data_IF_661704711298
#
_entry.id   IF_661704711298
#
_cell.length_a   1.000
_cell.length_b   1.000
_cell.length_c   1.000
_cell.angle_alpha   90.00
_cell.angle_beta   90.00
_cell.angle_gamma   90.00
#
_symmetry.space_group_name_H-M   'P 1'
#
loop_
_entity.id
_entity.type
_entity.pdbx_description
1 polymer ?
#
# COMPACT_ATOMS: atom_id res chain seq x y z
N UNK A 1 38.78 -3.96 49.30
CA UNK A 1 39.41 -4.15 47.61
C UNK A 1 38.38 -5.80 47.30
N UNK A 2 38.11 -6.40 47.89
CA UNK A 2 37.55 -7.76 47.89
C UNK A 2 35.98 -7.36 46.77
N UNK A 3 35.38 -6.49 48.01
CA UNK A 3 34.00 -6.65 47.01
C UNK A 3 33.85 -5.61 46.04
N UNK A 4 34.69 -4.89 45.66
CA UNK A 4 34.50 -3.71 44.67
C UNK A 4 34.79 -4.28 43.29
N UNK A 5 35.37 -5.41 44.09
CA UNK A 5 36.31 -5.89 42.23
C UNK A 5 35.06 -7.31 42.02
N UNK A 6 33.98 -7.48 42.79
CA UNK A 6 33.05 -8.64 43.01
C UNK A 6 31.74 -7.95 42.19
N UNK A 7 31.72 -6.51 42.52
CA UNK A 7 30.84 -5.30 42.32
C UNK A 7 31.09 -5.43 40.12
N UNK A 8 32.41 -5.01 40.38
CA UNK A 8 32.37 -4.31 39.15
C UNK A 8 32.39 -5.78 38.18
N UNK A 9 32.87 -6.76 38.00
CA UNK A 9 32.40 -7.79 37.30
C UNK A 9 30.97 -8.09 37.35
N UNK A 10 29.72 -8.13 38.05
CA UNK A 10 28.67 -7.87 37.90
C UNK A 10 27.86 -7.18 36.98
N UNK A 11 28.24 -5.82 37.33
CA UNK A 11 28.05 -4.97 36.38
C UNK A 11 28.77 -4.66 34.82
N UNK A 12 29.82 -5.76 34.91
CA UNK A 12 30.20 -5.87 33.20
C UNK A 12 29.71 -7.24 32.88
N UNK A 13 29.49 -8.25 32.94
CA UNK A 13 28.36 -9.08 32.88
C UNK A 13 27.21 -8.79 32.38
N UNK A 14 26.32 -7.78 33.67
CA UNK A 14 25.35 -7.39 33.55
C UNK A 14 25.31 -6.18 31.79
N UNK A 15 25.95 -5.90 31.34
CA UNK A 15 26.12 -5.17 30.64
C UNK A 15 25.93 -5.53 29.07
N UNK A 16 27.52 -6.82 29.31
CA UNK A 16 27.49 -7.98 28.55
C UNK A 16 26.50 -9.19 27.46
N UNK A 17 25.28 -8.92 28.51
CA UNK A 17 23.95 -9.66 28.23
C UNK A 17 22.90 -8.79 28.18
N UNK A 18 22.74 -7.33 28.18
CA UNK A 18 21.90 -6.84 27.31
C UNK A 18 22.58 -6.19 25.74
N UNK A 19 23.80 -6.17 25.65
CA UNK A 19 24.05 -6.30 24.34
C UNK A 19 23.93 -7.64 23.19
N UNK A 20 23.58 -8.62 24.08
CA UNK A 20 23.40 -9.72 23.47
C UNK A 20 21.65 -10.00 22.87
N UNK A 21 20.94 -9.16 22.96
CA UNK A 21 19.46 -9.26 22.32
C UNK A 21 19.32 -8.10 21.24
N UNK A 22 20.38 -7.74 20.27
CA UNK A 22 20.39 -6.85 18.89
C UNK A 22 20.57 -8.17 18.34
N UNK A 23 19.97 -8.81 17.70
CA UNK A 23 20.08 -9.91 16.38
C UNK A 23 19.47 -8.63 15.28
N UNK A 24 20.04 -8.49 14.74
CA UNK A 24 19.58 -7.57 13.56
C UNK A 24 19.58 -8.94 12.95
N UNK A 25 18.77 -9.37 12.88
CA UNK A 25 17.62 -10.56 12.08
C UNK A 25 17.45 -9.59 10.59
N UNK A 26 18.14 -9.60 9.58
CA UNK A 26 18.51 -9.52 8.33
C UNK A 26 16.62 -9.77 7.74
N UNK A 27 16.17 -8.24 7.84
CA UNK A 27 14.98 -8.36 7.17
C UNK A 27 14.97 -8.97 5.79
N UNK A 28 14.29 -10.47 5.41
CA UNK A 28 14.25 -11.10 4.18
C UNK A 28 13.57 -9.74 3.33
N UNK A 29 14.35 -9.35 2.20
CA UNK A 29 13.36 -8.05 1.57
C UNK A 29 12.04 -9.32 0.95
N UNK A 30 11.14 -8.73 0.60
CA UNK A 30 10.00 -9.63 -0.64
C UNK A 30 10.72 -9.79 -1.69
N UNK A 31 10.70 -10.76 -2.31
CA UNK A 31 11.14 -10.99 -3.39
C UNK A 31 9.76 -10.48 -4.87
N UNK A 32 8.77 -10.84 -4.49
CA UNK A 32 7.75 -10.31 -5.53
C UNK A 32 6.85 -10.07 -4.00
N UNK A 33 6.15 -8.43 -4.66
CA UNK A 33 4.76 -7.63 -3.78
C UNK A 33 3.80 -7.52 -5.47
N UNK A 34 2.90 -7.80 -4.67
CA UNK A 34 1.22 -7.84 -5.34
C UNK A 34 0.32 -7.14 -4.94
N UNK A 35 -0.10 -5.83 -5.26
CA UNK A 35 -1.03 -5.07 -5.13
C UNK A 35 -2.74 -5.36 -5.77
N UNK A 36 -3.59 -5.66 -4.80
CA UNK A 36 -4.55 -5.87 -5.90
C UNK A 36 -5.67 -4.31 -4.92
N UNK A 37 -5.86 -4.18 -6.28
CA UNK A 37 -6.98 -2.77 -5.59
C UNK A 37 -8.27 -3.15 -6.61
N UNK A 38 -9.62 -3.86 -5.52
CA UNK A 38 -11.00 -3.28 -6.04
C UNK A 38 -11.43 -2.14 -6.49
N UNK A 39 -11.19 -0.83 -6.80
CA UNK A 39 -11.94 0.27 -7.55
C UNK A 39 -13.31 0.26 -6.91
N UNK A 40 -14.13 0.52 -6.01
CA UNK A 40 -15.45 0.97 -5.18
C UNK A 40 -16.01 -0.67 -4.60
N UNK A 41 -14.91 -1.43 -4.70
CA UNK A 41 -15.53 -2.57 -4.03
C UNK A 41 -15.62 -2.64 -2.94
N UNK A 42 -16.47 -2.69 -2.11
CA UNK A 42 -17.22 -2.50 -0.85
C UNK A 42 -17.40 -4.28 -0.40
N UNK A 43 -17.69 -4.14 1.37
CA UNK A 43 -17.77 -5.36 1.87
C UNK A 43 -19.08 -6.35 0.97
N UNK A 44 -19.90 -5.79 1.15
CA UNK A 44 -21.10 -5.76 0.46
C UNK A 44 -21.35 -6.83 -1.28
N UNK A 45 -19.76 -6.17 -1.92
CA UNK A 45 -19.66 -6.60 -3.08
C UNK A 45 -19.00 -8.32 -2.76
N UNK A 46 -18.13 -7.82 -2.02
CA UNK A 46 -17.41 -9.26 -1.54
C UNK A 46 -18.73 -10.56 -0.68
N UNK A 47 -19.37 -9.89 0.04
CA UNK A 47 -20.62 -10.81 0.80
C UNK A 47 -21.77 -11.59 -0.59
N UNK A 48 -22.06 -10.96 -1.06
CA UNK A 48 -22.60 -11.18 -2.39
C UNK A 48 -22.36 -11.85 -3.80
N UNK A 49 -20.79 -11.71 -3.44
CA UNK A 49 -19.89 -12.59 -4.37
C UNK A 49 -19.88 -14.22 -4.14
N UNK A 50 -19.70 -14.08 -2.75
CA UNK A 50 -19.74 -15.51 -1.79
C UNK A 50 -20.86 -16.01 -1.90
N UNK A 51 -22.09 -15.37 -1.75
CA UNK A 51 -23.34 -16.05 -1.64
C UNK A 51 -23.48 -16.44 -3.26
N UNK A 52 -23.69 -16.01 -3.90
CA UNK A 52 -24.14 -15.85 -5.06
C UNK A 52 -22.63 -17.20 -5.22
N UNK A 53 -21.41 -17.96 -5.06
CA UNK A 53 -20.50 -19.15 -5.84
C UNK A 53 -21.34 -19.94 -4.45
N UNK A 54 -21.56 -19.71 -3.58
CA UNK A 54 -22.29 -20.97 -2.72
C UNK A 54 -23.99 -21.46 -3.29
N UNK A 55 -24.36 -20.53 -3.56
CA UNK A 55 -25.49 -21.09 -4.33
C UNK A 55 -25.46 -21.51 -5.57
N UNK A 56 -24.69 -20.91 -6.29
CA UNK A 56 -23.76 -21.54 -7.82
C UNK A 56 -23.57 -23.47 -7.42
N UNK A 57 -22.95 -23.19 -6.37
CA UNK A 57 -22.39 -24.95 -5.65
C UNK A 57 -23.36 -25.76 -4.89
N UNK A 58 -24.75 -25.05 -5.05
CA UNK A 58 -26.02 -25.87 -4.37
C UNK A 58 -25.88 -25.76 -3.05
N UNK A 59 -25.19 -24.67 -2.32
CA UNK A 59 -24.50 -24.76 -0.68
C UNK A 59 -25.85 -23.76 -0.37
N UNK A 60 -26.12 -23.78 0.97
CA UNK A 60 -26.05 -22.35 1.69
C UNK A 60 -25.07 -21.62 2.73
N UNK A 61 -24.15 -21.48 2.09
CA UNK A 61 -22.89 -20.23 2.02
C UNK A 61 -21.56 -21.46 2.34
N UNK A 62 -20.24 -20.82 2.35
CA UNK A 62 -19.34 -21.79 2.87
C UNK A 62 -18.05 -21.51 1.80
N UNK A 63 -18.78 -20.65 1.13
CA UNK A 63 -17.86 -20.53 -0.53
C UNK A 63 -17.45 -19.37 -0.09
N UNK A 64 -15.89 -19.16 -0.35
CA UNK A 64 -15.05 -17.61 0.29
C UNK A 64 -14.21 -17.77 -1.05
N UNK A 65 -13.78 -16.29 -1.32
CA UNK A 65 -13.05 -15.72 -2.27
C UNK A 65 -11.41 -15.95 -1.77
N UNK A 66 -10.27 -16.10 -2.35
CA UNK A 66 -9.07 -16.06 -2.00
C UNK A 66 -8.50 -15.01 -0.65
N UNK A 67 -9.54 -14.13 -1.51
CA UNK A 67 -8.97 -12.45 -0.59
C UNK A 67 -9.74 -12.43 0.88
N UNK A 68 -10.70 -13.21 0.79
CA UNK A 68 -11.36 -13.61 1.93
C UNK A 68 -10.73 -14.48 2.87
N UNK A 69 -9.66 -15.13 2.63
CA UNK A 69 -8.86 -16.33 3.59
C UNK A 69 -7.39 -15.91 3.52
N UNK A 70 -6.82 -14.58 3.45
CA UNK A 70 -5.85 -13.88 3.73
C UNK A 70 -5.24 -14.42 5.35
N UNK A 71 -4.46 -14.38 5.59
CA UNK A 71 -4.01 -14.51 7.67
C UNK A 71 -4.35 -13.67 8.07
N UNK A 72 -4.07 -12.28 7.61
CA UNK A 72 -3.90 -11.10 8.04
C UNK A 72 -5.21 -9.97 7.02
N UNK A 73 -6.29 -9.05 7.80
CA UNK A 73 -7.06 -8.62 7.86
C UNK A 73 -7.08 -7.47 8.60
N UNK A 74 -7.24 -6.04 7.59
CA UNK A 74 -7.28 -4.57 8.28
C UNK A 74 -8.16 -3.70 7.78
N UNK A 75 -8.60 -2.51 8.97
CA UNK A 75 -9.97 -1.58 7.97
C UNK A 75 -9.09 -0.48 7.79
N UNK A 76 -9.40 0.49 6.84
CA UNK A 76 -9.14 1.26 6.72
C UNK A 76 -10.48 3.05 6.54
N UNK A 77 -10.07 4.14 7.21
CA UNK A 77 -11.07 5.20 6.57
C UNK A 77 -10.81 5.59 4.94
N UNK A 78 -11.95 6.11 4.28
CA UNK A 78 -11.83 5.91 2.82
C UNK A 78 -11.90 7.46 2.43
N UNK A 79 -12.17 8.28 3.49
CA UNK A 79 -12.38 9.52 3.07
C UNK A 79 -11.21 10.81 2.74
N UNK A 80 -11.55 11.07 1.53
CA UNK A 80 -10.03 12.62 1.07
C UNK A 80 -10.35 13.26 2.21
N UNK A 81 -9.28 14.50 1.81
CA UNK A 81 -9.37 15.74 2.88
C UNK A 81 -9.97 16.64 2.96
N UNK A 82 -11.21 16.69 1.94
CA UNK A 82 -12.21 17.81 2.08
C UNK A 82 -13.11 17.25 1.73
N UNK A 83 -13.61 15.77 1.61
CA UNK A 83 -15.13 15.51 1.68
C UNK A 83 -14.94 14.41 2.16
N UNK A 84 -16.30 13.82 2.73
CA UNK A 84 -16.55 12.32 3.39
C UNK A 84 -16.62 10.96 2.64
N UNK A 85 -16.89 11.64 1.29
CA UNK A 85 -17.12 10.47 0.06
C UNK A 85 -15.62 10.95 -0.58
N UNK A 86 -14.62 9.78 -1.02
CA UNK A 86 -13.75 10.14 -1.97
C UNK A 86 -14.25 10.01 -3.60
N UNK A 87 -12.87 10.03 -4.11
CA UNK A 87 -12.96 9.63 -5.46
C UNK A 87 -11.71 8.42 -5.42
N UNK A 88 -11.71 7.57 -6.82
CA UNK A 88 -10.56 7.11 -7.18
C UNK A 88 -9.06 7.91 -7.28
N UNK A 89 -9.34 9.12 -7.51
CA UNK A 89 -8.38 9.67 -7.97
C UNK A 89 -7.30 10.12 -6.01
N UNK A 90 -7.86 10.65 -5.41
CA UNK A 90 -7.78 10.77 -3.92
C UNK A 90 -7.48 9.76 -2.77
N UNK A 91 -8.42 8.46 -3.20
CA UNK A 91 -8.08 6.87 -2.84
C UNK A 91 -7.01 6.67 -3.10
N UNK A 92 -6.36 6.35 -5.07
CA UNK A 92 -5.90 6.00 -4.91
C UNK A 92 -4.29 6.64 -4.78
N UNK A 93 -4.44 7.88 -4.70
CA UNK A 93 -3.19 8.57 -4.15
C UNK A 93 -2.66 8.26 -2.86
N UNK A 94 -3.66 8.41 -2.11
CA UNK A 94 -3.76 7.73 -0.61
C UNK A 94 -2.96 6.59 -0.59
N UNK A 95 -3.37 5.40 -1.14
CA UNK A 95 -2.80 4.22 -1.17
C UNK A 95 -1.39 4.26 -1.96
N UNK A 96 -1.18 5.17 -2.91
CA UNK A 96 0.16 4.79 -3.58
C UNK A 96 1.21 5.63 -3.00
N UNK A 97 0.85 6.68 -1.87
CA UNK A 97 2.03 7.50 -1.32
C UNK A 97 1.56 7.62 0.06
N UNK A 98 0.90 7.53 0.95
CA UNK A 98 1.00 7.20 1.97
C UNK A 98 0.11 8.81 2.59
N UNK A 99 -0.15 9.48 1.51
CA UNK A 99 -1.22 10.73 1.72
C UNK A 99 -2.52 11.27 1.35
N UNK A 100 -3.43 11.85 2.19
CA UNK A 100 -5.02 11.85 1.92
C UNK A 100 -4.13 13.26 1.07
N UNK A 101 -5.30 13.56 0.37
CA UNK A 101 -5.37 14.46 -0.62
C UNK A 101 -6.61 15.38 -1.01
N UNK A 102 -7.35 16.35 -2.02
CA UNK A 102 -8.84 16.99 -2.20
C UNK A 102 -8.98 16.35 -3.15
N UNK A 103 -10.50 15.71 -2.98
CA UNK A 103 -11.32 15.30 -3.87
C UNK A 103 -10.91 15.63 -5.32
N UNK A 104 -10.58 14.51 -6.68
CA UNK A 104 -10.35 14.83 -7.57
C UNK A 104 -8.49 15.08 -8.30
N UNK A 105 -7.89 14.88 -7.44
CA UNK A 105 -6.42 15.09 -7.21
C UNK A 105 -5.84 14.24 -7.34
N UNK A 106 -4.90 13.87 -8.13
CA UNK A 106 -3.89 12.44 -8.43
C UNK A 106 -2.15 12.78 -8.32
N UNK A 107 -1.81 11.91 -7.26
CA UNK A 107 -0.19 12.13 -7.28
C UNK A 107 -0.29 13.46 -6.93
N UNK A 108 -0.72 14.23 -6.14
CA UNK A 108 -0.57 15.48 -5.75
C UNK A 108 -1.58 16.03 -4.22
N UNK A 109 -0.81 16.42 -3.67
CA UNK A 109 -1.47 17.11 -2.06
C UNK A 109 -2.50 17.99 -2.30
N UNK A 110 -2.74 18.93 -1.15
CA UNK A 110 -4.01 20.17 -1.87
C UNK A 110 -3.19 21.35 -2.38
N UNK A 111 -2.41 21.65 -2.00
CA UNK A 111 -1.14 22.96 -2.67
C UNK A 111 -0.37 22.29 -4.17
N UNK A 112 -1.46 21.14 -4.76
CA UNK A 112 -0.46 20.85 -5.94
C UNK A 112 1.06 20.02 -6.27
N UNK A 113 1.50 19.70 -5.06
CA UNK A 113 3.05 19.15 -4.80
C UNK A 113 2.84 18.24 -5.11
N UNK A 114 3.78 17.51 -6.38
CA UNK A 114 3.65 15.86 -6.43
C UNK A 114 4.11 15.22 -5.25
N UNK A 115 3.04 14.50 -4.97
CA UNK A 115 3.34 13.17 -3.87
C UNK A 115 4.42 11.74 -4.67
N UNK A 116 5.25 11.82 -3.97
CA UNK A 116 6.05 10.54 -4.72
C UNK A 116 5.00 8.97 -4.46
N UNK A 117 4.93 8.05 -5.08
CA UNK A 117 4.16 7.00 -5.31
C UNK A 117 5.14 5.83 -4.30
N UNK A 118 4.79 4.78 -3.88
CA UNK A 118 5.80 4.11 -2.97
C UNK A 118 6.58 3.03 -4.19
N UNK A 119 5.91 3.23 -5.69
CA UNK A 119 6.50 2.39 -6.74
C UNK A 119 7.97 3.25 -6.92
N UNK A 120 8.19 4.11 -7.12
CA UNK A 120 9.41 4.99 -7.39
C UNK A 120 10.63 4.55 -6.26
N UNK A 121 10.49 4.35 -4.65
CA UNK A 121 11.23 3.61 -3.97
C UNK A 121 11.68 2.64 -4.31
N UNK A 122 10.81 1.59 -4.47
CA UNK A 122 10.88 0.25 -5.01
C UNK A 122 11.83 -0.14 -6.17
N UNK A 123 11.53 0.85 -7.36
CA UNK A 123 12.63 0.95 -8.58
C UNK A 123 13.58 1.24 -8.19
N UNK A 124 13.87 1.85 -7.24
CA UNK A 124 15.22 2.74 -6.59
C UNK A 124 16.36 1.90 -5.96
N UNK A 125 15.04 0.89 -5.15
CA UNK A 125 15.61 -0.45 -4.84
C UNK A 125 16.12 -1.42 -5.52
N UNK A 126 15.88 -1.55 -6.54
CA UNK A 126 16.06 -2.45 -7.92
C UNK A 126 14.65 -3.53 -7.69
N UNK A 127 13.56 -3.06 -7.56
CA UNK A 127 12.11 -3.77 -7.79
C UNK A 127 11.81 -3.75 -9.59
N UNK A 128 11.36 -4.67 -10.17
CA UNK A 128 10.49 -4.29 -11.53
C UNK A 128 8.98 -3.54 -11.14
N UNK A 129 9.29 -2.99 -12.06
CA UNK A 129 7.74 -2.48 -11.65
C UNK A 129 6.70 -1.98 -13.04
N UNK A 130 5.53 -3.06 -12.35
CA UNK A 130 4.60 -3.18 -13.33
C UNK A 130 2.87 -2.84 -12.92
N UNK A 131 2.41 -2.26 -13.90
CA UNK A 131 0.63 -1.69 -13.32
C UNK A 131 -0.11 -1.97 -14.68
N UNK A 132 -1.15 -2.97 -14.48
CA UNK A 132 -2.51 -3.62 -14.89
C UNK A 132 -3.68 -3.23 -14.22
N UNK A 133 -4.25 -2.77 -15.38
CA UNK A 133 -5.74 -2.02 -14.86
C UNK A 133 -6.44 -2.88 -16.08
N UNK A 134 -8.02 -3.41 -15.31
CA UNK A 134 -8.87 -3.51 -16.38
C UNK A 134 -9.70 -1.95 -17.05
N UNK A 135 -9.24 -1.30 -16.73
CA UNK A 135 -9.74 0.13 -17.39
C UNK A 135 -8.60 0.75 -17.77
N UNK A 136 -8.97 2.05 -18.88
CA UNK A 136 -7.22 2.59 -19.74
C UNK A 136 -6.23 2.62 -18.63
N UNK A 137 -4.72 3.08 -19.01
CA UNK A 137 -3.99 3.06 -17.66
C UNK A 137 -4.00 4.61 -17.72
N UNK A 138 -4.34 5.77 -17.88
CA UNK A 138 -4.69 7.02 -17.60
C UNK A 138 -6.01 6.97 -16.44
N UNK A 139 -7.18 6.12 -16.25
CA UNK A 139 -7.80 6.54 -15.24
C UNK A 139 -7.03 6.48 -14.08
N UNK A 140 -7.71 7.03 -13.26
CA UNK A 140 -6.58 7.68 -11.77
C UNK A 140 -5.93 6.78 -11.12
N UNK A 141 -7.08 5.70 -10.96
CA UNK A 141 -6.10 4.21 -10.19
C UNK A 141 -5.26 3.78 -10.55
N UNK A 142 -4.94 3.30 -11.52
CA UNK A 142 -3.76 3.15 -11.73
C UNK A 142 -2.40 4.45 -12.09
N UNK A 143 -3.27 5.21 -12.50
CA UNK A 143 -1.87 6.60 -12.68
C UNK A 143 -1.69 7.20 -11.19
N UNK A 144 -2.50 6.76 -9.91
CA UNK A 144 -1.98 7.81 -8.71
C UNK A 144 -0.27 6.70 -8.58
N UNK A 145 -0.07 6.10 -9.57
CA UNK A 145 1.35 5.08 -9.10
C UNK A 145 2.69 5.93 -10.00
N UNK A 146 2.35 6.95 -10.99
CA UNK A 146 3.27 7.07 -12.30
C UNK A 146 2.80 8.50 -12.22
N UNK A 147 1.68 9.10 -12.13
CA UNK A 147 1.70 10.64 -12.86
C UNK A 147 1.30 11.58 -11.39
N UNK A 148 1.33 12.53 -11.76
CA UNK A 148 1.00 13.88 -10.52
C UNK A 148 -0.12 15.26 -11.58
N UNK A 149 -1.27 15.54 -11.15
CA UNK A 149 -1.64 16.42 -11.87
C UNK A 149 -3.39 16.79 -10.81
N UNK A 150 -3.26 18.11 -10.99
CA UNK A 150 -4.31 18.49 -10.27
C UNK A 150 -6.08 18.09 -10.53
N UNK A 151 -5.69 17.39 -11.74
CA UNK A 151 -7.12 16.78 -12.23
C UNK A 151 -6.63 15.38 -12.83
N UNK A 152 -7.84 14.87 -12.31
CA UNK A 152 -7.90 13.00 -12.91
C UNK A 152 -8.29 13.40 -14.50
N UNK A 153 -9.06 14.17 -14.82
CA UNK A 153 -9.70 14.35 -16.44
C UNK A 153 -8.69 14.38 -17.45
N UNK A 154 -7.47 14.37 -16.97
CA UNK A 154 -6.55 15.09 -17.69
C UNK A 154 -5.71 14.24 -18.30
N UNK A 155 -6.41 13.47 -19.10
CA UNK A 155 -5.63 12.10 -19.47
C UNK A 155 -4.64 11.94 -20.74
N UNK A 156 -4.79 13.17 -21.40
CA UNK A 156 -3.50 13.36 -22.30
C UNK A 156 -2.11 13.93 -21.19
N UNK A 157 -2.43 15.07 -20.31
CA UNK A 157 -1.01 15.29 -19.17
C UNK A 157 -0.36 13.69 -18.41
N UNK A 158 -1.25 12.89 -17.95
CA UNK A 158 -1.47 11.85 -17.32
C UNK A 158 -0.90 10.94 -17.91
N UNK A 159 -1.13 10.28 -19.67
CA UNK A 159 -0.38 9.55 -20.42
C UNK A 159 1.32 10.18 -20.97
N UNK A 160 1.39 11.42 -21.11
CA UNK A 160 2.85 11.80 -21.61
C UNK A 160 3.97 11.71 -20.06
N UNK A 161 3.42 11.41 -18.64
CA UNK A 161 3.79 11.07 -17.70
C UNK A 161 4.56 9.76 -17.44
N UNK A 162 4.03 8.72 -18.50
CA UNK A 162 4.15 6.99 -18.64
C UNK A 162 5.78 6.90 -18.55
N UNK A 163 6.39 7.47 -19.86
CA UNK A 163 8.03 7.20 -20.21
C UNK A 163 8.70 7.67 -19.35
N UNK A 164 8.17 9.21 -18.36
CA UNK A 164 9.12 9.57 -17.41
C UNK A 164 9.61 8.52 -16.00
N UNK A 165 8.69 8.13 -16.25
CA UNK A 165 8.21 7.22 -14.64
C UNK A 165 9.28 6.09 -14.95
N UNK A 166 10.27 5.53 -15.82
CA UNK A 166 11.08 4.66 -16.14
C UNK A 166 10.44 3.44 -15.07
N UNK A 167 9.01 2.80 -15.27
CA UNK A 167 8.75 1.28 -15.16
C UNK A 167 8.71 0.40 -16.35
N UNK A 168 8.56 -0.60 -15.77
CA UNK A 168 8.83 -1.88 -16.93
C UNK A 168 7.77 -2.52 -17.74
#
# INVERSE_FOLDING_TARGET
MKKIFTLITAVAMGVAALSSCCNKQEESKAKYIFLFIGDGMGASHIAVTESYLSAKAGKIGGEQLTMTQFPIYGTSTTHCENKTITCSAASGTAIASGHKTYYSRLGCDKDFNPLKSMAFPLKEEGYKIGIMSSVPITHATPAAFYASTPDRGDGYGIMMQIPDSGFD
#
